data_IF_439224608303
#
_entry.id   IF_439224608303
#
_cell.length_a   1.000
_cell.length_b   1.000
_cell.length_c   1.000
_cell.angle_alpha   90.00
_cell.angle_beta   90.00
_cell.angle_gamma   90.00
#
_symmetry.space_group_name_H-M   'P 1'
#
loop_
_entity.id
_entity.type
_entity.pdbx_description
1 polymer ?
#
# COMPACT_ATOMS: atom_id res chain seq x y z
N UNK A 1 27.69 17.30 30.34
CA UNK A 1 26.76 15.93 30.24
C UNK A 1 25.14 16.05 30.81
N UNK A 2 25.18 17.04 31.16
CA UNK A 2 23.09 17.30 32.21
C UNK A 2 22.65 18.14 31.31
N UNK A 3 23.24 18.39 30.36
CA UNK A 3 21.98 19.35 29.50
C UNK A 3 21.26 18.78 28.70
N UNK A 4 21.84 17.54 27.80
CA UNK A 4 21.39 16.57 27.02
C UNK A 4 19.88 15.49 27.78
N UNK A 5 20.67 15.09 28.80
CA UNK A 5 19.39 14.22 29.33
C UNK A 5 18.39 15.09 30.01
N UNK A 6 18.72 16.54 30.74
CA UNK A 6 17.45 17.52 30.45
C UNK A 6 16.18 17.81 29.42
N UNK A 7 17.45 18.13 28.33
CA UNK A 7 16.25 18.47 27.06
C UNK A 7 16.04 16.93 27.00
N UNK A 8 15.85 15.59 26.95
CA UNK A 8 15.55 14.40 26.51
C UNK A 8 14.26 14.02 27.43
N UNK A 9 14.37 14.58 28.95
CA UNK A 9 13.61 14.14 29.65
C UNK A 9 12.53 15.30 29.20
N UNK A 10 12.61 17.12 29.16
CA UNK A 10 11.97 17.93 28.88
C UNK A 10 10.69 17.36 27.38
N UNK A 11 11.72 17.43 26.48
CA UNK A 11 11.05 16.58 25.33
C UNK A 11 10.37 15.85 25.36
N UNK A 12 10.13 14.28 26.26
CA UNK A 12 9.32 13.17 26.45
C UNK A 12 8.04 13.75 27.46
N UNK A 13 8.71 14.54 28.63
CA UNK A 13 7.62 15.44 29.01
C UNK A 13 6.57 16.65 28.27
N UNK A 14 7.00 17.25 27.22
CA UNK A 14 6.02 18.31 26.15
C UNK A 14 5.41 17.33 25.40
N UNK A 15 6.09 16.31 25.00
CA UNK A 15 5.06 15.17 23.97
C UNK A 15 4.24 14.55 24.66
N UNK A 16 4.61 14.28 26.32
CA UNK A 16 3.17 13.86 26.59
C UNK A 16 1.95 14.80 26.99
N UNK A 17 2.50 16.14 27.61
CA UNK A 17 1.30 16.98 27.68
C UNK A 17 0.90 17.28 26.38
N UNK A 18 1.19 17.23 25.41
CA UNK A 18 0.77 18.19 23.78
C UNK A 18 0.01 16.83 23.57
N UNK A 19 0.12 15.55 23.61
CA UNK A 19 -0.80 14.49 23.53
C UNK A 19 -2.00 14.43 24.17
N UNK A 20 -1.81 15.09 25.48
CA UNK A 20 -3.23 15.21 25.75
C UNK A 20 -3.94 16.59 25.85
N UNK A 21 -3.36 17.49 25.20
CA UNK A 21 -3.81 18.84 25.13
C UNK A 21 -4.67 18.78 24.01
N UNK A 22 -4.08 17.97 23.15
CA UNK A 22 -4.75 17.72 21.57
C UNK A 22 -6.00 17.22 21.47
N UNK A 23 -6.35 16.22 22.41
CA UNK A 23 -7.93 14.90 22.60
C UNK A 23 -8.75 16.30 23.13
N UNK A 24 -8.96 17.21 23.57
CA UNK A 24 -9.88 18.08 24.57
C UNK A 24 -10.09 19.27 23.56
N UNK A 25 -10.16 19.15 21.98
CA UNK A 25 -10.56 20.64 21.28
C UNK A 25 -11.51 20.17 19.96
N UNK A 26 -12.66 19.33 20.16
CA UNK A 26 -13.47 19.17 18.99
C UNK A 26 -14.90 19.74 19.53
N UNK A 27 -15.64 20.54 20.12
CA UNK A 27 -17.08 20.45 21.02
C UNK A 27 -17.01 21.68 20.44
N UNK A 28 -18.09 21.60 19.39
CA UNK A 28 -19.12 22.97 18.46
C UNK A 28 -18.82 23.75 18.02
N UNK A 29 -18.97 23.43 16.78
CA UNK A 29 -19.60 24.21 15.38
C UNK A 29 -20.73 23.21 14.21
N UNK A 30 -21.84 24.11 15.12
CA UNK A 30 -22.92 23.58 14.45
C UNK A 30 -23.42 24.49 13.06
N UNK A 31 -23.88 23.09 12.22
CA UNK A 31 -24.83 24.17 11.02
C UNK A 31 -24.61 23.93 9.62
N UNK A 32 -24.84 22.34 8.94
CA UNK A 32 -26.21 22.74 7.38
C UNK A 32 -26.85 21.20 7.87
N UNK A 33 -27.65 21.42 7.78
CA UNK A 33 -29.05 20.30 7.50
C UNK A 33 -29.11 19.92 6.63
N UNK A 34 -28.66 18.63 6.11
CA UNK A 34 -29.29 17.78 5.20
C UNK A 34 -30.18 16.88 5.40
N UNK A 35 -31.17 16.71 5.33
CA UNK A 35 -31.97 15.61 5.71
C UNK A 35 -32.15 14.05 5.13
N UNK A 36 -30.86 13.29 5.39
CA UNK A 36 -30.99 12.16 5.15
C UNK A 36 -31.81 11.06 6.03
N UNK A 37 -32.61 10.50 4.94
CA UNK A 37 -33.01 9.27 5.99
C UNK A 37 -32.63 8.46 7.11
N UNK A 38 -32.96 8.31 8.30
CA UNK A 38 -32.70 7.74 9.43
C UNK A 38 -33.60 5.95 8.54
N UNK A 39 -32.44 5.30 8.34
CA UNK A 39 -32.25 3.76 7.78
C UNK A 39 -31.11 3.68 9.00
N UNK A 40 -31.56 3.64 10.32
CA UNK A 40 -30.58 2.98 11.13
C UNK A 40 -29.79 2.47 10.61
N UNK A 41 -28.34 2.78 11.33
CA UNK A 41 -27.19 2.36 10.59
C UNK A 41 -27.31 0.36 11.09
N UNK A 42 -27.53 -0.46 10.86
CA UNK A 42 -27.29 -2.12 11.60
C UNK A 42 -26.25 -2.04 12.46
N UNK A 43 -26.14 -2.13 13.38
CA UNK A 43 -25.31 -2.77 14.72
C UNK A 43 -24.16 -3.77 13.73
N UNK A 44 -23.31 -3.34 13.87
CA UNK A 44 -22.01 -4.38 12.81
C UNK A 44 -21.75 -5.81 13.95
N UNK A 45 -22.25 -6.38 13.52
CA UNK A 45 -22.10 -7.90 13.48
C UNK A 45 -20.88 -8.06 13.89
N UNK A 46 -20.07 -8.64 15.08
CA UNK A 46 -19.16 -9.48 15.10
C UNK A 46 -18.69 -10.30 14.11
N UNK A 47 -17.31 -10.85 14.06
CA UNK A 47 -17.11 -12.35 13.07
C UNK A 47 -17.83 -13.40 13.60
N UNK A 48 -17.91 -13.81 14.57
CA UNK A 48 -18.20 -15.01 15.66
C UNK A 48 -20.04 -15.01 14.99
N UNK A 49 -20.62 -13.90 15.24
CA UNK A 49 -21.97 -14.25 15.07
C UNK A 49 -22.49 -14.44 14.00
N UNK A 50 -21.62 -14.07 12.77
CA UNK A 50 -21.94 -15.41 11.33
C UNK A 50 -21.70 -16.72 11.86
N UNK A 51 -22.43 -17.46 11.11
CA UNK A 51 -22.30 -19.23 10.98
C UNK A 51 -20.71 -19.48 10.57
N UNK A 52 -20.92 -20.58 11.46
CA UNK A 52 -19.50 -21.38 11.06
C UNK A 52 -19.43 -21.83 9.25
N UNK A 53 -18.21 -21.73 9.17
CA UNK A 53 -17.91 -22.09 7.31
C UNK A 53 -17.58 -20.53 6.74
N UNK A 54 -18.07 -21.06 5.10
CA UNK A 54 -17.69 -19.80 4.76
C UNK A 54 -18.35 -18.44 4.70
N UNK A 55 -19.27 -18.45 5.64
CA UNK A 55 -19.91 -17.19 5.67
C UNK A 55 -19.32 -16.14 6.79
N UNK A 56 -18.18 -17.24 8.26
CA UNK A 56 -17.48 -16.47 8.83
C UNK A 56 -16.13 -16.21 8.17
N UNK A 57 -15.94 -16.68 7.69
CA UNK A 57 -14.82 -16.73 6.58
C UNK A 57 -14.83 -15.42 5.75
N UNK A 58 -15.63 -15.33 4.98
CA UNK A 58 -16.21 -14.06 4.38
C UNK A 58 -16.38 -13.01 5.50
N UNK A 59 -16.71 -13.06 6.40
CA UNK A 59 -17.21 -11.90 7.49
C UNK A 59 -15.34 -11.82 8.13
N UNK A 60 -14.71 -12.64 8.64
CA UNK A 60 -13.54 -12.44 8.45
C UNK A 60 -12.30 -11.50 7.59
N UNK A 61 -12.28 -12.47 6.29
CA UNK A 61 -11.54 -11.43 4.90
C UNK A 61 -12.20 -10.38 4.59
N UNK A 62 -13.60 -9.99 4.75
CA UNK A 62 -13.73 -8.19 4.72
C UNK A 62 -14.05 -7.33 5.83
N UNK A 63 -13.73 -7.95 7.00
CA UNK A 63 -12.99 -6.98 8.33
C UNK A 63 -12.55 -6.15 8.06
N UNK A 64 -11.09 -5.96 7.35
CA UNK A 64 -10.02 -5.18 7.07
C UNK A 64 -9.20 -5.77 5.99
N UNK A 65 -9.05 -4.69 5.12
CA UNK A 65 -8.28 -4.91 3.54
C UNK A 65 -7.09 -5.69 4.40
N UNK A 66 -6.17 -6.00 5.31
CA UNK A 66 -4.87 -6.34 5.45
C UNK A 66 -5.96 -7.72 5.32
N UNK A 67 -7.12 -8.32 5.61
CA UNK A 67 -7.32 -9.67 5.40
C UNK A 67 -7.89 -10.34 4.23
N UNK A 68 -8.59 -8.93 3.22
CA UNK A 68 -8.84 -9.30 2.19
C UNK A 68 -7.84 -10.01 0.87
N UNK A 69 -7.73 -11.13 1.10
CA UNK A 69 -6.24 -11.47 0.66
C UNK A 69 -7.56 -12.72 -0.48
N UNK A 70 -6.93 -13.05 -1.60
CA UNK A 70 -7.61 -14.29 -2.31
C UNK A 70 -6.08 -14.79 -2.83
N UNK A 71 -6.09 -15.84 -3.73
CA UNK A 71 -5.74 -16.82 -4.53
C UNK A 71 -5.76 -16.38 -5.60
N UNK A 72 -4.24 -16.15 -6.48
CA UNK A 72 -3.98 -15.47 -7.32
C UNK A 72 -3.81 -16.42 -8.89
N UNK A 73 -4.04 -17.59 -8.67
CA UNK A 73 -3.85 -18.68 -9.43
C UNK A 73 -2.72 -18.27 -10.96
N UNK A 74 -1.77 -18.03 -10.63
CA UNK A 74 -0.74 -17.32 -11.57
C UNK A 74 -0.20 -18.60 -13.08
N UNK A 75 0.15 -19.72 -12.19
CA UNK A 75 0.34 -20.68 -12.98
C UNK A 75 -0.43 -20.93 -13.66
N UNK A 76 -2.22 -20.86 -13.38
CA UNK A 76 -2.77 -21.48 -13.82
C UNK A 76 -3.44 -20.69 -15.34
N UNK A 77 -3.10 -19.44 -14.86
CA UNK A 77 -3.31 -17.81 -15.61
C UNK A 77 -2.56 -18.03 -16.86
N UNK A 78 -1.24 -17.96 -16.39
CA UNK A 78 -0.21 -18.33 -17.17
C UNK A 78 -0.62 -19.30 -18.35
N UNK A 79 -1.23 -20.98 -18.00
CA UNK A 79 -0.88 -22.16 -18.53
C UNK A 79 -1.66 -21.86 -19.77
N UNK A 80 -2.80 -20.95 -19.29
CA UNK A 80 -4.25 -20.74 -19.98
C UNK A 80 -3.72 -19.60 -21.73
N UNK A 81 -3.20 -18.85 -21.13
CA UNK A 81 -2.38 -17.73 -22.39
C UNK A 81 -1.59 -18.62 -22.82
N UNK A 82 -0.74 -19.70 -22.59
CA UNK A 82 0.12 -20.25 -23.64
C UNK A 82 -0.58 -21.37 -24.53
N UNK A 83 -1.44 -21.85 -23.95
CA UNK A 83 -2.69 -22.63 -24.81
C UNK A 83 -3.15 -22.01 -25.67
N UNK A 84 -4.04 -20.73 -25.36
CA UNK A 84 -4.67 -19.77 -26.20
C UNK A 84 -3.67 -18.99 -27.56
N UNK A 85 -2.32 -18.78 -26.87
CA UNK A 85 -1.27 -18.45 -28.06
C UNK A 85 -1.30 -19.68 -28.76
N UNK A 86 -1.12 -20.79 -28.56
CA UNK A 86 -0.57 -21.66 -29.69
C UNK A 86 -1.91 -21.91 -30.33
N UNK A 87 -2.90 -22.11 -30.07
CA UNK A 87 -4.36 -22.32 -30.69
C UNK A 87 -3.97 -20.84 -32.02
N UNK A 88 -4.14 -19.99 -31.72
CA UNK A 88 -3.81 -18.53 -32.90
C UNK A 88 -2.47 -18.76 -33.58
N UNK A 89 -1.21 -19.31 -32.91
CA UNK A 89 -0.11 -19.50 -34.11
C UNK A 89 -0.63 -21.26 -34.72
N UNK A 90 -1.80 -21.90 -34.27
CA UNK A 90 -2.02 -22.96 -35.42
C UNK A 90 -3.01 -22.41 -36.32
N UNK A 91 -3.77 -21.29 -36.22
CA UNK A 91 -4.80 -20.80 -37.26
C UNK A 91 -4.05 -20.08 -38.21
N UNK A 92 -2.67 -18.81 -37.70
CA UNK A 92 -1.86 -18.50 -38.22
C UNK A 92 -0.89 -19.10 -39.26
N UNK A 93 -0.55 -20.37 -39.06
CA UNK A 93 -0.13 -21.30 -39.90
C UNK A 93 -1.05 -21.68 -40.76
N UNK A 94 -2.24 -22.08 -40.33
CA UNK A 94 -3.83 -22.32 -41.13
C UNK A 94 -3.44 -21.21 -42.20
N UNK A 95 -3.73 -20.08 -42.15
CA UNK A 95 -3.83 -18.75 -42.64
C UNK A 95 -3.08 -18.94 -43.89
N UNK A 96 -1.72 -18.67 -43.37
CA UNK A 96 -0.30 -18.91 -44.20
C UNK A 96 -0.72 -20.04 -45.43
N UNK A 97 -0.86 -21.20 -45.16
CA UNK A 97 -0.88 -22.55 -46.05
C UNK A 97 -2.14 -21.88 -47.31
N UNK A 98 -3.15 -21.66 -46.85
CA UNK A 98 -4.25 -21.18 -47.63
C UNK A 98 -3.73 -19.36 -48.36
N UNK A 99 -3.02 -18.60 -48.00
CA UNK A 99 -2.99 -17.72 -48.84
C UNK A 99 -1.57 -17.93 -50.12
N UNK A 100 -0.66 -18.84 -49.32
CA UNK A 100 0.50 -19.88 -50.44
C UNK A 100 -0.29 -20.23 -51.58
N UNK A 101 -1.00 -21.35 -51.41
CA UNK A 101 -2.35 -22.06 -51.78
C UNK A 101 -3.08 -21.32 -53.10
N UNK A 102 -3.13 -19.69 -53.11
CA UNK A 102 -4.47 -19.01 -53.20
C UNK A 102 -3.68 -18.69 -54.76
N UNK A 103 -4.47 -18.98 -55.73
CA UNK A 103 -3.94 -19.33 -57.17
C UNK A 103 -4.41 -17.77 -57.85
N UNK A 104 -5.31 -16.82 -57.54
CA UNK A 104 -6.01 -15.59 -57.89
C UNK A 104 -5.72 -14.47 -57.13
N UNK A 105 -4.49 -13.98 -57.39
CA UNK A 105 -3.82 -12.66 -56.69
C UNK A 105 -4.39 -11.79 -56.37
N UNK A 106 -5.64 -11.53 -57.41
CA UNK A 106 -7.02 -10.44 -56.75
C UNK A 106 -7.53 -10.52 -55.54
N UNK A 107 -7.71 -11.93 -55.56
CA UNK A 107 -8.64 -12.18 -54.27
C UNK A 107 -7.25 -12.08 -52.72
N UNK A 108 -6.15 -11.81 -52.91
CA UNK A 108 -5.09 -11.83 -52.16
C UNK A 108 -5.13 -9.84 -51.93
N UNK A 109 -5.31 -9.25 -53.02
CA UNK A 109 -4.98 -8.11 -53.22
C UNK A 109 -6.06 -7.19 -53.25
N UNK A 110 -7.11 -7.83 -52.63
CA UNK A 110 -8.88 -7.58 -52.81
C UNK A 110 -9.76 -8.02 -51.56
N UNK A 111 -10.05 -7.33 -50.43
CA UNK A 111 -11.25 -8.03 -49.44
C UNK A 111 -12.08 -8.04 -50.54
N UNK A 112 -12.80 -6.62 -50.98
CA UNK A 112 -13.97 -6.91 -51.48
C UNK A 112 -14.17 -7.79 -52.79
N UNK A 113 -13.35 -8.20 -53.54
CA UNK A 113 -13.27 -9.47 -54.39
C UNK A 113 -12.68 -10.57 -54.10
N UNK A 114 -12.32 -10.82 -52.96
CA UNK A 114 -11.84 -12.06 -52.33
C UNK A 114 -13.11 -13.02 -52.23
N UNK A 115 -13.43 -14.14 -52.71
CA UNK A 115 -14.24 -15.11 -52.69
C UNK A 115 -13.77 -16.31 -51.95
N UNK A 116 -12.63 -16.55 -51.10
CA UNK A 116 -12.29 -17.74 -50.49
C UNK A 116 -12.83 -17.53 -49.28
N UNK A 117 -14.14 -18.72 -49.12
CA UNK A 117 -14.80 -18.57 -47.54
C UNK A 117 -13.78 -19.18 -46.74
N UNK A 118 -12.68 -20.40 -47.34
CA UNK A 118 -12.34 -20.59 -45.66
C UNK A 118 -11.17 -19.56 -45.43
N UNK A 119 -10.32 -19.19 -46.13
CA UNK A 119 -9.74 -17.64 -45.55
C UNK A 119 -10.37 -16.87 -44.65
N UNK A 120 -11.78 -16.55 -45.00
CA UNK A 120 -12.56 -15.56 -44.08
C UNK A 120 -13.18 -16.16 -43.22
N UNK A 121 -12.89 -17.36 -43.38
CA UNK A 121 -13.96 -18.09 -41.80
C UNK A 121 -12.45 -18.09 -40.84
N UNK A 122 -11.31 -18.53 -41.60
CA UNK A 122 -9.91 -18.48 -40.54
C UNK A 122 -9.87 -17.20 -40.03
N UNK A 123 -9.90 -16.21 -40.80
CA UNK A 123 -9.73 -14.53 -40.26
C UNK A 123 -10.64 -14.28 -39.20
N UNK A 124 -12.05 -14.46 -39.21
CA UNK A 124 -12.84 -14.16 -38.40
C UNK A 124 -12.33 -14.81 -37.55
N UNK A 125 -12.25 -16.14 -37.11
CA UNK A 125 -11.77 -16.97 -36.07
C UNK A 125 -10.79 -16.49 -35.39
N UNK A 126 -9.64 -16.11 -36.26
CA UNK A 126 -8.78 -15.46 -35.55
C UNK A 126 -8.53 -14.26 -35.32
N UNK A 127 -9.49 -13.20 -35.46
CA UNK A 127 -10.18 -11.80 -34.90
C UNK A 127 -10.89 -11.72 -33.51
N UNK A 128 -11.54 -13.77 -33.50
CA UNK A 128 -12.37 -13.56 -31.82
C UNK A 128 -11.13 -13.96 -30.93
N UNK A 129 -10.05 -14.82 -31.45
CA UNK A 129 -9.58 -15.63 -30.52
C UNK A 129 -8.64 -14.58 -30.11
N UNK A 130 -7.80 -13.73 -30.88
CA UNK A 130 -7.23 -12.40 -30.67
C UNK A 130 -7.62 -11.43 -29.70
N UNK A 131 -9.02 -11.33 -30.04
CA UNK A 131 -9.74 -10.66 -28.45
C UNK A 131 -9.66 -10.98 -27.49
N UNK A 132 -10.15 -12.49 -27.06
CA UNK A 132 -10.37 -13.18 -26.25
C UNK A 132 -9.11 -13.29 -25.43
N UNK A 133 -7.54 -13.31 -26.01
CA UNK A 133 -6.77 -13.51 -25.86
C UNK A 133 -5.82 -12.21 -24.82
N UNK A 134 -6.32 -10.95 -25.88
CA UNK A 134 -6.15 -9.71 -25.56
C UNK A 134 -6.95 -9.01 -24.20
N UNK A 135 -7.94 -9.51 -24.09
CA UNK A 135 -8.93 -9.54 -22.81
C UNK A 135 -8.47 -10.17 -21.71
N UNK A 136 -7.58 -11.21 -21.76
CA UNK A 136 -7.37 -12.57 -21.21
C UNK A 136 -5.78 -12.16 -20.12
N UNK A 137 -5.14 -11.55 -21.26
CA UNK A 137 -3.94 -10.91 -21.27
C UNK A 137 -4.10 -9.15 -20.50
N UNK A 138 -4.85 -8.73 -20.63
CA UNK A 138 -4.88 -7.24 -19.83
C UNK A 138 -5.65 -7.63 -18.56
N UNK A 139 -6.46 -8.06 -18.06
CA UNK A 139 -6.64 -8.84 -16.96
C UNK A 139 -5.64 -9.77 -16.19
N UNK A 140 -5.04 -10.36 -16.32
CA UNK A 140 -3.53 -11.67 -15.82
C UNK A 140 -2.79 -9.88 -16.01
N UNK A 141 -2.61 -8.60 -16.50
CA UNK A 141 -1.34 -8.09 -15.84
C UNK A 141 -2.09 -7.32 -15.17
N UNK A 142 -3.12 -6.55 -14.90
CA UNK A 142 -4.02 -6.04 -14.12
C UNK A 142 -4.23 -6.68 -12.85
N UNK A 143 -4.32 -7.91 -12.84
CA UNK A 143 -4.27 -9.01 -11.71
C UNK A 143 -2.32 -9.01 -11.56
N UNK A 144 -1.42 -8.83 -12.12
CA UNK A 144 -0.34 -9.15 -11.87
C UNK A 144 0.08 -7.50 -11.21
N UNK A 145 -0.32 -6.61 -11.41
CA UNK A 145 0.22 -5.44 -10.72
C UNK A 145 -0.51 -5.32 -9.45
N UNK A 146 -1.34 -6.03 -9.26
CA UNK A 146 -2.17 -6.26 -7.59
C UNK A 146 -0.81 -6.20 -6.85
N UNK A 147 -0.59 -5.87 -4.90
CA UNK A 147 0.05 -6.10 -4.14
C UNK A 147 0.44 -7.70 -3.96
N UNK A 148 1.32 -8.12 -3.56
CA UNK A 148 1.21 -9.28 -2.14
C UNK A 148 1.00 -8.78 -0.54
N UNK A 149 0.33 -9.72 -0.03
CA UNK A 149 -0.03 -9.14 1.01
C UNK A 149 1.04 -9.36 1.83
N UNK A 150 0.88 -8.36 2.91
CA UNK A 150 2.30 -8.39 3.69
C UNK A 150 2.24 -9.37 4.45
N UNK A 151 3.96 -10.48 4.70
CA UNK A 151 4.16 -11.65 5.19
C UNK A 151 3.36 -11.55 7.12
N UNK A 152 3.17 -10.28 7.47
CA UNK A 152 2.86 -9.90 8.51
C UNK A 152 1.48 -10.68 8.70
N UNK A 153 0.42 -10.49 7.67
CA UNK A 153 -1.36 -10.03 7.53
C UNK A 153 -1.26 -11.58 6.86
N UNK A 154 -0.60 -12.10 5.89
CA UNK A 154 -0.53 -13.64 5.80
C UNK A 154 -0.75 -14.61 6.94
N UNK A 155 0.89 -14.09 7.59
CA UNK A 155 0.54 -15.13 8.54
C UNK A 155 -0.83 -15.06 9.88
N UNK A 156 -1.29 -14.07 10.18
CA UNK A 156 -2.29 -13.65 10.84
C UNK A 156 -3.44 -14.32 10.27
N UNK A 157 -3.82 -14.55 8.89
CA UNK A 157 -4.53 -15.29 8.35
C UNK A 157 -4.46 -16.91 8.78
N UNK A 158 -3.12 -16.87 8.18
CA UNK A 158 -3.33 -18.57 8.52
C UNK A 158 -3.38 -18.92 10.19
N UNK A 159 -3.07 -18.54 10.70
CA UNK A 159 -3.08 -18.89 12.12
C UNK A 159 -4.69 -18.79 12.60
N UNK A 160 -5.53 -17.62 11.81
CA UNK A 160 -6.74 -17.45 12.03
C UNK A 160 -7.15 -18.77 11.33
N UNK A 161 -6.78 -19.28 10.71
CA UNK A 161 -7.37 -20.63 10.01
C UNK A 161 -7.49 -21.48 10.28
N UNK A 162 -6.12 -21.72 10.69
CA UNK A 162 -5.65 -23.12 11.69
C UNK A 162 -6.27 -23.08 13.21
N UNK A 163 -6.42 -21.76 13.72
CA UNK A 163 -7.06 -22.11 14.98
C UNK A 163 -8.69 -22.13 15.20
N UNK A 164 -8.83 -21.66 13.85
CA UNK A 164 -10.66 -21.13 13.97
C UNK A 164 -11.17 -22.71 12.90
N UNK A 165 -10.44 -23.27 12.15
CA UNK A 165 -10.93 -24.12 10.97
C UNK A 165 -12.73 -24.04 10.40
N UNK A 166 -12.68 -22.80 9.68
CA UNK A 166 -13.62 -22.42 9.00
C UNK A 166 -14.31 -23.41 7.97
N UNK A 167 -13.51 -23.86 7.74
CA UNK A 167 -13.58 -24.97 6.50
C UNK A 167 -13.29 -26.40 6.36
N UNK A 168 -13.81 -27.45 5.59
CA UNK A 168 -13.48 -28.60 5.80
C UNK A 168 -11.47 -28.88 5.10
N UNK A 169 -11.13 -30.17 6.00
CA UNK A 169 -9.54 -29.68 5.29
C UNK A 169 -9.65 -29.68 3.57
N UNK A 170 -9.92 -30.49 2.85
CA UNK A 170 -9.65 -30.45 1.21
C UNK A 170 -9.97 -28.95 0.98
N UNK A 171 -10.77 -28.17 1.11
CA UNK A 171 -11.36 -26.95 0.99
C UNK A 171 -10.59 -25.76 1.90
N UNK A 172 -9.75 -26.31 2.91
CA UNK A 172 -8.71 -25.06 3.37
C UNK A 172 -7.34 -25.31 2.93
N UNK A 173 -6.72 -26.42 2.35
CA UNK A 173 -5.15 -26.48 0.87
C UNK A 173 -5.25 -25.62 0.75
N UNK A 174 -5.72 -24.31 0.14
CA UNK A 174 -5.12 -23.30 -0.45
C UNK A 174 -4.48 -22.11 0.45
N UNK A 175 -4.64 -22.25 1.67
CA UNK A 175 -3.56 -21.62 2.47
C UNK A 175 -2.69 -21.62 2.73
N UNK A 176 -1.88 -22.92 2.36
CA UNK A 176 -0.49 -23.14 1.66
C UNK A 176 0.19 -22.78 0.92
N UNK A 177 -0.85 -21.92 -0.31
CA UNK A 177 -0.26 -21.56 -1.40
C UNK A 177 0.38 -20.44 -0.65
N UNK A 178 1.57 -20.00 -1.79
CA UNK A 178 2.20 -18.62 -1.65
C UNK A 178 1.92 -17.34 -2.60
N UNK A 179 0.86 -17.79 -3.51
CA UNK A 179 0.66 -17.33 -4.43
C UNK A 179 -1.23 -16.67 -4.10
N UNK A 180 -0.88 -15.72 -3.46
CA UNK A 180 -1.97 -14.46 -2.53
C UNK A 180 -1.80 -13.37 -3.51
N UNK A 181 -2.73 -12.32 -3.41
CA UNK A 181 -3.01 -10.78 -3.57
C UNK A 181 -4.42 -10.13 -3.05
N UNK A 182 -3.63 -9.33 -2.95
CA UNK A 182 -4.35 -7.80 -1.63
C UNK A 182 -4.56 -7.43 -2.85
N UNK A 183 -5.55 -6.14 -2.33
CA UNK A 183 -6.28 -4.68 -2.66
C UNK A 183 -4.91 -3.68 -2.69
N UNK A 184 -4.74 -2.80 -3.60
CA UNK A 184 -3.81 -1.86 -3.69
C UNK A 184 -4.02 -1.00 -2.26
N UNK A 185 -3.01 -1.07 -1.68
CA UNK A 185 -3.24 0.29 -0.03
C UNK A 185 -3.89 1.43 -0.95
N UNK A 186 -5.52 1.88 -0.36
CA UNK A 186 -5.77 3.15 -0.47
C UNK A 186 -5.32 3.97 -0.80
N UNK A 187 -4.32 3.93 0.72
CA UNK A 187 -3.01 5.22 0.95
C UNK A 187 -1.34 4.75 0.50
N UNK A 188 -0.89 5.45 -0.86
CA UNK A 188 0.52 4.77 -0.80
C UNK A 188 1.14 5.20 0.77
N UNK A 189 1.26 3.40 1.09
CA UNK A 189 1.80 3.13 2.55
C UNK A 189 3.22 3.31 1.92
N UNK A 190 3.74 4.59 2.77
CA UNK A 190 5.19 4.79 2.61
C UNK A 190 5.59 3.99 3.47
N UNK A 191 7.12 3.84 3.60
CA UNK A 191 8.50 3.63 4.33
C UNK A 191 8.15 3.58 5.58
N UNK A 192 7.28 5.07 5.79
CA UNK A 192 7.08 5.42 7.00
C UNK A 192 6.21 4.32 8.57
N UNK A 193 4.78 3.41 7.26
CA UNK A 193 4.46 2.78 8.50
C UNK A 193 5.25 1.41 8.49
N UNK A 194 5.88 0.86 7.99
CA UNK A 194 6.99 -0.29 8.61
C UNK A 194 7.90 0.53 9.67
N UNK A 195 8.44 2.13 9.70
CA UNK A 195 9.18 2.53 10.16
C UNK A 195 8.57 3.01 12.01
N UNK A 196 7.21 3.38 11.77
CA UNK A 196 6.56 2.84 12.61
C UNK A 196 6.50 1.47 13.44
N UNK A 197 6.02 0.59 12.23
CA UNK A 197 6.04 -0.74 13.26
C UNK A 197 7.34 -1.25 13.56
N UNK A 198 8.55 -1.44 13.19
CA UNK A 198 9.58 -2.02 13.96
C UNK A 198 9.80 -0.36 15.40
N UNK A 199 9.63 0.50 15.19
CA UNK A 199 9.48 0.91 16.15
C UNK A 199 8.63 0.67 17.46
N UNK A 200 7.39 0.49 17.54
CA UNK A 200 6.83 0.23 18.08
C UNK A 200 6.97 -1.17 19.03
N UNK A 201 7.45 -2.45 17.70
CA UNK A 201 7.81 -4.07 18.31
C UNK A 201 9.26 -3.15 18.89
N UNK A 202 10.17 -2.73 19.14
CA UNK A 202 11.03 -2.23 19.76
C UNK A 202 10.83 -1.64 21.20
N UNK A 203 9.83 -0.69 20.83
CA UNK A 203 9.52 -0.07 22.57
C UNK A 203 9.11 -0.29 22.90
N UNK A 204 8.08 -1.21 23.19
CA UNK A 204 7.52 -2.52 24.02
C UNK A 204 6.14 -1.71 24.27
N UNK A 205 5.90 -0.50 23.96
CA UNK A 205 5.07 0.54 24.36
C UNK A 205 3.49 0.16 23.38
N UNK A 206 4.65 0.57 21.96
CA UNK A 206 3.21 0.59 20.93
C UNK A 206 2.25 -0.55 21.04
N UNK A 207 2.40 -1.77 21.67
CA UNK A 207 1.31 -3.03 21.84
C UNK A 207 -0.08 -2.45 22.30
N UNK A 208 -0.14 -1.17 23.51
CA UNK A 208 -0.99 -1.03 23.85
C UNK A 208 -1.81 0.18 23.78
N UNK A 209 -0.64 1.43 23.51
CA UNK A 209 -1.41 2.61 22.14
C UNK A 209 -1.53 1.72 20.79
N UNK A 210 -1.87 2.89 20.41
CA UNK A 210 -2.43 1.31 18.57
C UNK A 210 -3.35 0.06 18.68
N UNK A 211 -3.25 -0.72 19.80
CA UNK A 211 -4.82 -1.66 20.37
C UNK A 211 -5.64 -0.19 20.44
N UNK A 212 -7.19 -0.75 19.80
CA UNK A 212 -8.45 -0.13 19.92
C UNK A 212 -9.25 -0.77 20.78
N UNK A 213 -10.24 -0.07 21.68
CA UNK A 213 -11.81 -0.06 22.01
C UNK A 213 -12.62 -0.93 21.33
N UNK A 214 -12.70 -0.24 19.99
CA UNK A 214 -13.31 -0.44 18.94
C UNK A 214 -13.00 -1.90 18.03
N UNK A 215 -11.75 -3.18 18.73
CA UNK A 215 -11.42 -4.11 18.49
C UNK A 215 -12.07 -5.67 19.57
N UNK A 216 -12.96 -4.54 20.30
CA UNK A 216 -13.85 -5.53 21.01
C UNK A 216 -15.80 -5.23 20.12
N UNK A 217 -15.58 -4.44 19.37
CA UNK A 217 -16.82 -4.02 18.15
C UNK A 217 -16.58 -5.13 17.45
N UNK A 218 -15.49 -6.04 16.61
CA UNK A 218 -15.40 -6.53 15.37
C UNK A 218 -15.04 -7.79 15.63
N UNK A 219 -14.21 -8.59 16.80
CA UNK A 219 -14.25 -9.76 17.44
C UNK A 219 -13.97 -9.92 18.65
N UNK A 220 -14.37 -11.15 19.39
CA UNK A 220 -14.48 -11.52 20.36
C UNK A 220 -12.65 -12.47 20.63
N UNK A 221 -12.39 -12.28 19.84
CA UNK A 221 -11.02 -13.45 19.53
C UNK A 221 -9.55 -12.72 20.02
N UNK A 222 -9.31 -12.90 21.39
CA UNK A 222 -8.25 -12.27 22.15
C UNK A 222 -7.24 -12.21 21.55
N UNK A 223 -6.53 -13.31 20.59
CA UNK A 223 -5.62 -13.21 19.57
C UNK A 223 -5.49 -12.58 18.66
N UNK A 224 -6.57 -12.06 18.17
CA UNK A 224 -6.91 -11.30 16.49
C UNK A 224 -6.62 -9.93 16.85
N UNK A 225 -5.72 -9.46 16.87
CA UNK A 225 -5.71 -7.75 16.98
C UNK A 225 -5.88 -7.45 15.55
N UNK A 226 -6.45 -6.31 15.62
CA UNK A 226 -6.98 -5.45 14.18
C UNK A 226 -6.49 -3.75 14.81
N UNK A 227 -5.10 -3.77 14.05
CA UNK A 227 -4.74 -2.22 13.98
C UNK A 227 -5.16 -0.88 13.21
N UNK A 228 -5.76 -0.02 14.04
CA UNK A 228 -6.56 1.03 13.66
C UNK A 228 -5.35 1.87 12.60
N UNK A 229 -6.27 1.43 11.39
CA UNK A 229 -5.40 2.77 10.44
C UNK A 229 -5.15 4.26 10.51
N UNK A 230 -5.73 4.90 11.42
CA UNK A 230 -6.33 6.05 11.36
C UNK A 230 -4.80 6.17 12.27
N UNK A 231 -5.05 5.32 13.51
CA UNK A 231 -3.45 6.05 14.67
C UNK A 231 -2.19 5.41 13.98
N UNK A 232 -2.00 4.51 13.10
CA UNK A 232 -0.75 4.42 12.58
C UNK A 232 -0.13 5.59 11.90
N UNK A 233 -1.72 6.39 10.91
CA UNK A 233 -1.53 7.40 10.00
C UNK A 233 -1.12 8.42 11.22
N UNK A 234 -1.59 8.57 11.82
CA UNK A 234 -1.36 9.83 13.29
C UNK A 234 -0.05 9.77 13.83
N UNK A 235 0.23 8.33 13.98
CA UNK A 235 1.85 8.22 14.65
C UNK A 235 2.91 8.37 13.51
N UNK A 236 3.06 7.94 12.26
CA UNK A 236 3.81 8.50 11.75
C UNK A 236 3.87 9.74 11.28
N UNK A 237 2.81 10.45 10.93
CA UNK A 237 2.36 12.06 10.91
C UNK A 237 3.26 12.75 11.99
N UNK A 238 2.99 12.33 13.46
CA UNK A 238 3.55 12.86 14.60
C UNK A 238 5.10 12.14 14.70
N UNK A 239 5.48 11.35 13.99
CA UNK A 239 7.42 11.39 14.00
C UNK A 239 7.67 12.03 12.65
N UNK A 240 7.06 12.00 12.34
CA UNK A 240 7.71 12.89 10.68
C UNK A 240 8.12 13.87 11.46
N UNK A 241 7.05 14.67 11.64
CA UNK A 241 6.80 16.07 12.78
C UNK A 241 7.95 16.07 13.60
N UNK A 242 8.29 15.21 14.42
CA UNK A 242 8.97 15.44 15.58
C UNK A 242 10.86 15.19 14.62
N UNK A 243 10.89 14.83 13.49
CA UNK A 243 12.06 14.04 12.26
C UNK A 243 12.37 15.79 12.22
N UNK A 244 11.59 16.03 11.27
CA UNK A 244 11.61 17.97 10.83
C UNK A 244 11.95 18.57 11.53
N UNK A 245 10.62 18.86 13.01
CA UNK A 245 11.40 19.50 13.81
C UNK A 245 12.82 19.58 14.40
N UNK A 246 13.58 18.27 14.78
CA UNK A 246 14.80 18.12 15.29
C UNK A 246 15.76 18.78 14.21
N UNK A 247 15.54 18.63 12.80
CA UNK A 247 16.09 18.51 11.27
C UNK A 247 16.66 20.28 11.37
N UNK A 248 15.67 20.87 11.89
CA UNK A 248 16.07 22.43 11.79
C UNK A 248 16.09 23.13 13.11
N UNK A 249 16.17 22.60 14.49
CA UNK A 249 16.41 23.02 15.69
C UNK A 249 17.44 22.74 16.29
N UNK A 250 18.40 21.36 15.88
CA UNK A 250 19.16 21.01 16.45
C UNK A 250 20.82 21.77 15.65
N UNK A 251 20.65 21.90 13.91
CA UNK A 251 21.71 22.48 13.74
C UNK A 251 21.88 23.94 13.96
N UNK A 252 20.69 24.37 13.83
CA UNK A 252 20.69 25.93 14.19
C UNK A 252 21.28 25.95 15.70
N UNK A 253 21.00 25.67 16.58
CA UNK A 253 21.65 25.19 18.20
C UNK A 253 23.42 25.33 18.25
N UNK A 254 23.45 24.28 17.07
CA UNK A 254 25.10 24.01 17.29
C UNK A 254 25.70 25.17 16.27
N UNK A 255 25.72 25.50 15.53
CA UNK A 255 25.22 26.96 14.80
C UNK A 255 25.63 27.73 15.52
N UNK A 256 25.38 28.41 16.97
CA UNK A 256 25.20 29.14 17.88
C UNK A 256 26.33 28.93 19.03
N UNK A 257 26.62 27.54 19.32
CA UNK A 257 27.87 26.98 19.89
C UNK A 257 29.46 26.84 18.93
N UNK A 258 28.92 26.76 17.94
CA UNK A 258 30.42 27.27 17.32
C UNK A 258 31.37 28.30 17.05
N UNK A 259 32.01 28.77 17.55
CA UNK A 259 32.89 29.93 16.45
C UNK A 259 33.60 30.02 15.40
N UNK A 260 33.71 28.31 15.20
CA UNK A 260 34.76 28.59 13.62
C UNK A 260 33.72 28.32 12.34
N UNK A 261 34.08 29.69 11.73
CA UNK A 261 33.58 29.41 10.00
C UNK A 261 33.58 28.45 9.77
N UNK A 262 34.91 27.54 9.22
CA UNK A 262 35.10 26.45 8.80
C UNK A 262 33.74 25.31 8.81
N UNK A 263 33.87 25.29 10.73
CA UNK A 263 33.18 24.26 11.07
C UNK A 263 31.84 24.17 10.98
N UNK A 264 31.09 25.70 11.06
CA UNK A 264 30.40 26.25 10.49
C UNK A 264 29.10 25.86 9.17
N UNK A 265 30.47 25.70 8.19
CA UNK A 265 29.60 25.36 7.01
C UNK A 265 29.56 23.72 6.65
N UNK A 266 30.53 22.90 7.08
CA UNK A 266 30.67 21.78 7.77
C UNK A 266 29.51 21.08 8.22
N UNK A 267 28.46 21.68 9.20
CA UNK A 267 27.43 21.58 9.71
C UNK A 267 26.41 21.55 9.01
N UNK A 268 26.51 22.91 8.11
CA UNK A 268 25.52 23.11 7.30
C UNK A 268 25.30 22.02 5.64
N UNK A 269 26.59 21.41 5.33
CA UNK A 269 26.69 20.41 4.53
C UNK A 269 25.63 19.09 5.07
N UNK A 270 26.51 18.96 6.10
CA UNK A 270 26.26 17.46 6.70
C UNK A 270 24.29 17.30 7.11
N UNK A 271 24.18 18.29 7.81
CA UNK A 271 22.57 18.11 8.11
C UNK A 271 22.01 18.46 6.90
N UNK A 272 22.05 19.20 6.07
CA UNK A 272 21.31 19.66 4.30
C UNK A 272 21.35 18.28 3.69
N UNK A 273 22.66 17.28 3.97
CA UNK A 273 22.48 16.46 3.16
C UNK A 273 21.64 15.03 4.03
N UNK A 274 21.66 15.20 5.66
CA UNK A 274 21.15 14.61 6.37
C UNK A 274 19.42 14.54 6.36
N UNK A 275 18.99 15.72 6.01
CA UNK A 275 17.25 16.19 5.93
C UNK A 275 16.68 15.68 4.54
N UNK A 276 17.53 15.66 3.02
CA UNK A 276 17.36 15.51 2.25
C UNK A 276 17.51 13.79 2.07
N UNK A 277 18.16 12.91 2.66
CA UNK A 277 18.52 11.56 2.83
C UNK A 277 16.91 11.45 3.49
N UNK A 278 16.92 12.05 5.02
CA UNK A 278 15.65 11.38 5.52
C UNK A 278 14.68 11.66 5.00
N UNK A 279 14.15 12.50 4.34
CA UNK A 279 13.02 13.22 3.20
C UNK A 279 13.02 11.98 2.15
N UNK A 280 13.82 11.57 1.72
CA UNK A 280 13.79 10.51 0.16
C UNK A 280 13.60 9.40 0.48
N UNK A 281 14.16 8.74 1.85
CA UNK A 281 13.99 7.96 2.47
C UNK A 281 12.64 7.27 3.32
N UNK A 282 12.16 8.52 3.79
CA UNK A 282 11.39 8.30 4.47
C UNK A 282 9.68 8.69 4.13
N UNK A 283 9.87 9.72 2.90
CA UNK A 283 8.58 9.87 2.72
C UNK A 283 8.74 9.72 1.53
N UNK A 284 7.51 9.71 0.88
CA UNK A 284 6.71 9.11 -0.56
C UNK A 284 6.88 10.29 -2.02
N UNK A 285 7.42 11.76 -1.23
CA UNK A 285 7.81 12.49 -1.82
C UNK A 285 8.31 12.44 -3.73
N UNK A 286 7.72 13.41 -4.43
CA UNK A 286 8.29 12.96 -5.68
C UNK A 286 9.79 14.01 -5.68
N UNK A 287 10.91 13.86 -6.75
CA UNK A 287 11.96 14.03 -7.17
C UNK A 287 11.86 15.64 -6.79
N UNK A 288 11.08 16.54 -7.33
CA UNK A 288 10.84 17.50 -7.45
C UNK A 288 10.39 18.16 -5.71
N UNK A 289 9.70 17.56 -5.03
CA UNK A 289 9.25 17.89 -3.74
C UNK A 289 10.30 17.80 -2.66
N UNK A 290 11.32 16.88 -2.67
CA UNK A 290 12.67 16.52 -2.36
C UNK A 290 13.59 17.47 -2.78
N UNK A 291 13.53 17.94 -3.92
CA UNK A 291 15.07 19.29 -4.19
C UNK A 291 14.35 20.21 -3.52
N UNK A 292 13.07 20.67 -3.56
CA UNK A 292 12.12 22.38 -3.30
C UNK A 292 12.96 22.45 -1.66
N UNK A 293 12.17 20.71 -1.02
CA UNK A 293 11.92 21.19 0.60
C UNK A 293 13.97 20.94 0.80
N UNK A 294 14.68 20.61 0.41
CA UNK A 294 16.05 20.46 0.40
C UNK A 294 16.55 21.93 0.30
N UNK A 295 16.56 22.20 -0.89
CA UNK A 295 16.71 24.04 -1.40
C UNK A 295 16.22 24.91 -0.29
N UNK A 296 14.95 24.70 0.34
CA UNK A 296 14.20 25.51 1.19
C UNK A 296 14.99 25.19 2.36
N UNK A 297 15.11 24.53 2.65
CA UNK A 297 15.99 23.91 4.27
C UNK A 297 17.40 24.83 4.24
N UNK A 298 18.12 24.36 3.13
CA UNK A 298 19.75 24.90 2.86
C UNK A 298 19.81 26.09 2.77
N UNK A 299 18.64 27.18 1.94
CA UNK A 299 18.53 28.80 2.55
C UNK A 299 17.98 29.13 3.71
N UNK A 300 17.22 28.43 4.72
CA UNK A 300 16.97 28.63 6.16
C UNK A 300 18.30 28.85 7.06
N UNK A 301 19.31 27.49 6.74
CA UNK A 301 20.51 27.68 7.21
C UNK A 301 21.80 28.41 7.05
N UNK A 302 21.66 29.08 5.70
CA UNK A 302 22.46 30.27 5.16
C UNK A 302 22.53 31.53 5.86
N UNK A 303 20.89 31.79 6.14
CA UNK A 303 20.45 32.68 6.72
C UNK A 303 21.04 33.24 7.89
N UNK A 304 20.88 31.44 8.89
CA UNK A 304 21.36 31.78 10.23
C UNK A 304 22.81 32.15 9.80
N UNK A 305 23.69 31.70 9.26
CA UNK A 305 25.10 31.26 9.61
C UNK A 305 25.42 32.89 9.20
N UNK A 306 24.69 33.65 8.44
CA UNK A 306 24.98 35.28 7.83
C UNK A 306 24.71 36.33 8.96
N UNK A 307 23.64 35.27 10.30
CA UNK A 307 23.49 36.62 10.83
C UNK A 307 23.64 36.33 12.60
N UNK A 308 24.65 35.55 12.57
CA UNK A 308 25.39 34.99 13.92
C UNK A 308 26.88 35.79 13.94
N UNK A 309 26.80 37.29 14.86
CA UNK A 309 28.21 38.09 15.05
C UNK A 309 29.11 36.89 15.18
#
# INVERSE_FOLDING_TARGET
MSLFSTLHAAVSSLACRVLSLKVFTASNGSCARDEESQIGSPARRQIEDYPRGYPRMAAFQSSDMAFTMFRRFTLLHVRALLLAQDEICSLERKLHDIDEKERTQLYLSSRAYDENRERKMVIEEIKTKLREYDDDLDRFFKQYAYHEPTPRSLQSFRGWMDFTKPLIEPEATFIQSTDFVSPPPKVEEGCLEELVEILARKSGIGNEFLKTEREHQQSSDPDLHFYSRGRRQAVARIILAIVACGTLLVPTALLFVVPNRGARLGIISIFTLLFGSVVALITLAKRHEIFAATSAFAAVMVVFVSNIP
#
